data_IF_846188283910
#
_entry.id   IF_846188283910
#
_cell.length_a   1.000
_cell.length_b   1.000
_cell.length_c   1.000
_cell.angle_alpha   90.00
_cell.angle_beta   90.00
_cell.angle_gamma   90.00
#
_symmetry.space_group_name_H-M   'P 1'
#
loop_
_entity.id
_entity.type
_entity.pdbx_description
1 polymer ?
#
# COMPACT_ATOMS: atom_id res chain seq x y z
N UNK A 1 -24.14 -18.57 15.27
CA UNK A 1 -22.96 -18.21 13.89
C UNK A 1 -23.68 -19.07 13.29
N UNK A 2 -23.90 -18.46 12.05
CA UNK A 2 -24.55 -19.00 10.96
C UNK A 2 -22.94 -19.66 9.84
N UNK A 3 -23.76 -20.61 9.09
CA UNK A 3 -22.62 -21.50 8.05
C UNK A 3 -22.27 -20.07 7.15
N UNK A 4 -22.51 -18.67 6.82
CA UNK A 4 -21.72 -17.82 5.91
C UNK A 4 -20.70 -17.47 6.91
N UNK A 5 -20.57 -16.87 8.03
CA UNK A 5 -19.89 -16.83 8.96
C UNK A 5 -18.25 -17.57 8.70
N UNK A 6 -18.02 -18.56 8.71
CA UNK A 6 -16.78 -19.39 8.30
C UNK A 6 -16.27 -19.70 6.82
N UNK A 7 -17.15 -18.82 5.90
CA UNK A 7 -16.69 -18.34 4.50
C UNK A 7 -16.28 -17.22 4.51
N UNK A 8 -17.31 -16.34 5.13
CA UNK A 8 -16.55 -15.16 5.04
C UNK A 8 -15.26 -14.75 5.91
N UNK A 9 -14.38 -15.78 6.69
CA UNK A 9 -13.55 -15.28 7.94
C UNK A 9 -12.31 -16.53 6.57
N UNK A 10 -13.16 -17.19 6.19
CA UNK A 10 -11.73 -17.50 5.33
C UNK A 10 -11.59 -17.61 4.42
N UNK A 11 -12.44 -16.37 3.01
CA UNK A 11 -12.47 -15.63 2.16
C UNK A 11 -11.47 -14.44 2.13
N UNK A 12 -11.66 -13.97 4.03
CA UNK A 12 -11.14 -12.90 4.78
C UNK A 12 -9.71 -13.01 4.79
N UNK A 13 -9.22 -14.58 5.20
CA UNK A 13 -7.81 -14.93 4.98
C UNK A 13 -7.30 -14.99 3.69
N UNK A 14 -8.03 -15.51 2.84
CA UNK A 14 -7.30 -15.59 1.49
C UNK A 14 -7.02 -14.25 0.85
N UNK A 15 -8.03 -13.30 1.30
CA UNK A 15 -7.90 -11.89 0.11
C UNK A 15 -6.58 -11.42 1.09
N UNK A 16 -6.36 -10.78 2.38
CA UNK A 16 -5.17 -10.69 3.23
C UNK A 16 -3.99 -11.23 2.93
N UNK A 17 -4.06 -12.49 3.07
CA UNK A 17 -2.80 -13.58 2.52
C UNK A 17 -2.46 -13.32 1.44
N UNK A 18 -3.12 -13.27 0.35
CA UNK A 18 -2.14 -12.83 -0.94
C UNK A 18 -2.06 -11.26 -0.87
N UNK A 19 -2.44 -10.15 -0.19
CA UNK A 19 -2.60 -9.09 -0.33
C UNK A 19 -0.99 -8.59 0.36
N UNK A 20 -0.76 -9.72 1.36
CA UNK A 20 0.40 -9.60 2.42
C UNK A 20 1.75 -10.63 1.91
N UNK A 21 1.75 -11.17 0.57
CA UNK A 21 2.75 -11.61 -0.52
C UNK A 21 2.77 -10.21 -1.55
N UNK A 22 1.86 -10.22 -1.58
CA UNK A 22 2.01 -8.83 -2.75
C UNK A 22 2.20 -7.23 -2.24
N UNK A 23 2.92 -7.55 -0.93
CA UNK A 23 2.91 -6.14 -0.09
C UNK A 23 4.47 -5.85 -0.54
N UNK A 24 5.04 -5.54 -1.95
CA UNK A 24 5.87 -5.10 -2.28
C UNK A 24 6.26 -3.66 -2.32
N UNK A 25 7.16 -2.89 -1.64
CA UNK A 25 6.91 -1.79 -1.18
C UNK A 25 6.84 -1.08 -0.44
N UNK A 26 5.95 -1.84 0.73
CA UNK A 26 6.12 -1.16 2.09
C UNK A 26 4.47 -1.29 1.98
N UNK A 27 3.57 -1.30 3.23
CA UNK A 27 2.17 -1.74 3.84
C UNK A 27 1.00 -0.29 3.15
N UNK A 28 1.66 0.76 2.99
CA UNK A 28 0.83 1.67 2.13
C UNK A 28 0.55 1.44 0.61
N UNK A 29 1.45 0.86 0.18
CA UNK A 29 1.50 0.57 -1.56
C UNK A 29 0.20 -0.57 -1.88
N UNK A 30 -0.12 -1.33 -0.76
CA UNK A 30 -1.10 -2.50 -1.28
C UNK A 30 -2.81 -1.95 -0.72
N UNK A 31 -2.80 -0.28 -0.41
CA UNK A 31 -3.73 0.06 -0.23
C UNK A 31 -4.75 0.30 -1.33
N UNK A 32 -4.70 0.61 -2.55
CA UNK A 32 -5.04 -0.01 -3.81
C UNK A 32 -5.31 -0.81 -4.09
N UNK A 33 -4.84 -2.01 -3.89
CA UNK A 33 -5.12 -3.46 -3.99
C UNK A 33 -6.57 -4.06 -3.30
N UNK A 34 -6.24 -3.61 -1.81
CA UNK A 34 -6.82 -3.48 -0.92
C UNK A 34 -8.54 -3.31 -1.53
N UNK A 35 -8.37 -1.64 -1.64
CA UNK A 35 -9.88 -0.97 -1.79
C UNK A 35 -10.46 -2.02 -2.98
N UNK A 36 -9.62 -2.34 -4.43
CA UNK A 36 -10.29 -3.41 -4.95
C UNK A 36 -10.97 -4.26 -4.82
N UNK A 37 -9.82 -5.25 -4.32
CA UNK A 37 -10.47 -6.59 -3.61
C UNK A 37 -11.60 -6.23 -2.54
N UNK A 38 -11.57 -5.07 -1.58
CA UNK A 38 -12.40 -5.44 -0.43
C UNK A 38 -13.53 -4.49 -0.77
N UNK A 39 -13.36 -3.41 -1.59
CA UNK A 39 -15.01 -2.60 -1.89
C UNK A 39 -15.36 -2.67 -3.38
N UNK A 40 -14.43 -3.22 -4.39
CA UNK A 40 -15.18 -3.58 -5.73
C UNK A 40 -15.36 -5.26 -6.30
N UNK A 41 -14.74 -5.85 -6.05
CA UNK A 41 -14.55 -7.36 -5.79
C UNK A 41 -15.56 -7.93 -4.73
N UNK A 42 -15.11 -7.85 -3.32
CA UNK A 42 -16.18 -8.68 -2.66
C UNK A 42 -17.40 -8.13 -2.24
N UNK A 43 -17.43 -6.45 -2.10
CA UNK A 43 -18.27 -5.67 -1.79
C UNK A 43 -18.39 -5.82 -0.24
N UNK A 44 -17.54 -6.24 0.75
CA UNK A 44 -17.24 -6.55 2.15
C UNK A 44 -17.33 -5.00 2.74
N UNK A 45 -16.84 -3.84 2.16
CA UNK A 45 -17.15 -2.73 2.52
C UNK A 45 -17.75 -1.73 1.38
N UNK A 46 -17.96 -0.49 1.90
CA UNK A 46 -18.51 0.39 1.32
C UNK A 46 -17.29 0.95 0.79
N UNK A 47 -16.80 2.30 0.01
CA UNK A 47 -15.70 3.48 -0.34
C UNK A 47 -15.63 3.76 0.95
N UNK A 48 -16.87 4.31 1.35
CA UNK A 48 -16.65 5.46 2.56
C UNK A 48 -15.88 4.70 3.82
N UNK A 49 -16.48 3.65 4.36
CA UNK A 49 -16.47 2.55 5.24
C UNK A 49 -15.15 2.22 5.43
N UNK A 50 -14.40 1.99 3.81
CA UNK A 50 -12.95 2.01 3.82
C UNK A 50 -12.20 2.96 3.89
N UNK A 51 -12.72 4.19 3.41
CA UNK A 51 -11.61 5.43 3.85
C UNK A 51 -11.88 5.76 5.50
N UNK A 52 -12.95 5.69 6.02
CA UNK A 52 -13.22 5.79 7.22
C UNK A 52 -12.10 4.91 8.12
N UNK A 53 -11.90 3.45 7.80
CA UNK A 53 -11.22 2.64 8.48
C UNK A 53 -9.64 3.01 7.76
N UNK A 54 -9.06 3.41 6.91
CA UNK A 54 -7.90 4.05 6.80
C UNK A 54 -7.77 5.10 7.29
N UNK A 55 -8.23 6.30 7.74
CA UNK A 55 -8.39 7.41 8.36
C UNK A 55 -8.26 6.84 9.86
N UNK A 56 -8.66 6.12 10.24
CA UNK A 56 -8.63 5.26 11.65
C UNK A 56 -7.64 4.96 11.96
N UNK A 57 -6.53 4.20 11.10
CA UNK A 57 -5.58 3.43 10.73
C UNK A 57 -4.39 4.59 10.62
N UNK A 58 -4.38 5.73 10.21
CA UNK A 58 -3.71 6.70 9.87
C UNK A 58 -3.66 7.30 11.43
N UNK A 59 -5.08 8.05 12.12
CA UNK A 59 -4.81 8.89 13.17
C UNK A 59 -4.49 7.70 14.50
N UNK A 60 -4.38 6.35 13.95
CA UNK A 60 -3.42 5.59 15.29
C UNK A 60 -2.62 5.64 15.58
N UNK A 61 -1.80 6.37 16.74
CA UNK A 61 -0.15 6.28 16.55
C UNK A 61 0.34 4.52 16.68
N UNK A 62 1.49 4.11 15.64
CA UNK A 62 1.69 2.78 15.39
C UNK A 62 1.30 2.86 13.50
N UNK A 63 1.80 1.23 13.62
CA UNK A 63 1.31 1.15 11.84
C UNK A 63 0.56 1.38 11.36
N UNK A 64 0.55 2.24 9.95
CA UNK A 64 -0.63 2.91 9.56
C UNK A 64 -1.24 1.45 8.74
N UNK A 65 -1.08 0.14 9.16
CA UNK A 65 -1.63 -0.99 8.45
C UNK A 65 -2.21 -1.69 9.65
N UNK A 66 -2.48 -0.29 10.53
CA UNK A 66 -4.18 -0.75 11.89
C UNK A 66 -5.26 -0.11 10.90
N UNK A 67 -5.48 0.22 9.78
CA UNK A 67 -6.44 -0.39 8.65
C UNK A 67 -7.04 -1.47 8.61
N UNK A 68 -6.04 -2.33 8.73
CA UNK A 68 -6.42 -3.75 8.50
C UNK A 68 -7.07 -4.48 9.18
N UNK A 69 -7.36 -3.94 10.53
CA UNK A 69 -7.72 -4.60 11.87
C UNK A 69 -9.36 -3.85 11.90
N UNK A 70 -9.51 -2.41 11.20
CA UNK A 70 -10.72 -2.04 11.26
C UNK A 70 -11.42 -2.95 10.31
N UNK A 71 -10.74 -2.43 8.93
CA UNK A 71 -11.33 -3.06 7.98
C UNK A 71 -12.22 -4.92 8.54
N UNK A 72 -11.12 -5.65 8.63
CA UNK A 72 -11.59 -7.04 9.49
C UNK A 72 -12.58 -6.99 9.91
N UNK A 73 -12.59 -6.24 11.02
CA UNK A 73 -13.43 -5.70 12.16
C UNK A 73 -15.06 -5.68 11.41
N UNK A 74 -15.01 -4.97 10.58
CA UNK A 74 -16.09 -4.30 9.75
C UNK A 74 -16.59 -6.06 8.85
N UNK A 75 -15.96 -6.68 8.66
CA UNK A 75 -16.63 -7.94 7.73
C UNK A 75 -16.84 -8.79 8.53
N UNK A 76 -16.40 -9.49 9.69
CA UNK A 76 -16.85 -10.46 10.68
C UNK A 76 -16.42 -10.08 12.16
N UNK A 77 -16.72 -8.71 12.57
CA UNK A 77 -16.37 -8.37 14.02
C UNK A 77 -14.99 -8.47 14.45
N UNK A 78 -14.66 -9.32 15.84
CA UNK A 78 -13.66 -9.16 16.91
C UNK A 78 -12.64 -10.80 16.28
N UNK A 79 -13.74 -11.73 15.59
CA UNK A 79 -12.65 -12.39 15.29
C UNK A 79 -11.93 -12.36 13.23
N UNK A 80 -13.06 -11.26 13.39
CA UNK A 80 -12.33 -10.74 11.65
C UNK A 80 -11.27 -10.05 11.92
N UNK A 81 -10.92 -9.09 13.01
CA UNK A 81 -9.68 -8.44 13.56
C UNK A 81 -8.50 -9.56 13.13
N UNK A 82 -8.22 -10.75 14.29
CA UNK A 82 -7.64 -11.79 14.20
C UNK A 82 -7.07 -12.46 13.13
N UNK A 83 -8.28 -12.65 12.43
CA UNK A 83 -7.49 -13.18 11.17
C UNK A 83 -6.94 -12.42 9.98
N UNK A 84 -7.93 -11.30 9.67
CA UNK A 84 -7.01 -10.68 9.27
C UNK A 84 -5.41 -10.31 9.22
N UNK A 85 -5.69 -9.67 10.31
CA UNK A 85 -3.57 -9.75 10.96
C UNK A 85 -2.85 -10.97 10.94
N UNK A 86 -3.25 -12.16 11.21
CA UNK A 86 -2.43 -12.75 11.00
C UNK A 86 -2.76 -13.60 9.22
N UNK A 87 -3.56 -13.31 8.82
CA UNK A 87 -3.20 -13.58 7.47
C UNK A 87 -2.82 -12.73 6.63
N UNK A 88 -2.43 -11.26 6.72
CA UNK A 88 -1.95 -10.73 6.13
C UNK A 88 -0.35 -10.91 6.47
N UNK A 89 -0.21 -10.92 8.20
CA UNK A 89 0.92 -11.22 8.49
C UNK A 89 2.14 -12.65 8.15
N UNK A 90 1.50 -13.38 8.56
CA UNK A 90 2.08 -15.08 8.93
C UNK A 90 2.43 -15.27 7.42
N UNK A 91 1.87 -15.20 6.05
CA UNK A 91 2.35 -15.72 4.71
C UNK A 91 3.71 -15.27 4.48
N UNK A 92 3.43 -13.54 4.73
CA UNK A 92 5.17 -12.85 4.51
C UNK A 92 5.86 -13.49 5.59
N UNK A 93 5.75 -13.28 7.28
CA UNK A 93 6.69 -13.70 8.54
C UNK A 93 7.16 -15.40 8.17
N UNK A 94 6.33 -15.86 7.52
CA UNK A 94 6.34 -17.47 7.31
C UNK A 94 7.78 -17.19 5.92
N UNK A 95 7.65 -16.59 5.42
CA UNK A 95 8.28 -16.32 3.76
C UNK A 95 9.20 -15.97 3.83
N UNK A 96 9.68 -15.02 4.79
CA UNK A 96 10.87 -13.99 5.07
C UNK A 96 11.73 -15.14 6.10
N UNK A 97 11.17 -15.56 7.01
CA UNK A 97 11.77 -16.73 7.80
C UNK A 97 12.29 -17.89 7.19
N UNK A 98 11.76 -18.26 6.36
CA UNK A 98 12.56 -19.63 5.10
C UNK A 98 13.25 -18.89 4.44
N UNK A 99 13.16 -17.93 4.04
CA UNK A 99 14.54 -17.13 3.07
C UNK A 99 15.31 -16.96 4.09
N UNK A 100 15.53 -16.02 5.26
CA UNK A 100 16.20 -15.91 6.10
C UNK A 100 17.60 -17.24 6.69
N UNK A 101 16.68 -18.17 7.04
CA UNK A 101 17.43 -19.32 7.51
C UNK A 101 17.74 -20.33 6.40
N UNK A 102 17.60 -19.89 4.96
CA UNK A 102 18.15 -20.54 3.77
C UNK A 102 18.87 -19.70 3.33
N UNK A 103 19.16 -18.38 3.53
CA UNK A 103 19.53 -17.54 3.06
C UNK A 103 21.70 -17.50 2.93
N UNK A 104 21.95 -17.97 3.39
CA UNK A 104 22.94 -18.52 4.15
C UNK A 104 24.23 -19.28 3.31
N UNK A 105 22.65 -20.42 2.79
CA UNK A 105 23.18 -21.59 1.62
C UNK A 105 23.18 -20.87 0.48
N UNK A 106 22.03 -20.06 0.37
CA UNK A 106 21.55 -19.82 -1.04
C UNK A 106 22.19 -17.93 -1.50
N UNK A 107 23.13 -17.16 -0.75
CA UNK A 107 23.88 -16.09 -1.28
C UNK A 107 25.33 -16.88 -1.94
N UNK A 108 25.74 -17.70 -1.84
CA UNK A 108 26.85 -18.14 -2.89
C UNK A 108 26.27 -18.39 -3.98
N UNK A 109 25.39 -18.89 -4.43
CA UNK A 109 24.66 -19.28 -5.36
C UNK A 109 25.01 -17.82 -7.03
N UNK A 110 25.04 -18.30 -7.81
CA UNK A 110 25.15 -17.08 -9.08
C UNK A 110 23.67 -16.24 -8.89
N UNK A 111 22.25 -17.14 -9.04
CA UNK A 111 21.14 -16.65 -8.91
C UNK A 111 20.63 -15.91 -7.87
N UNK A 112 21.19 -16.31 -6.37
CA UNK A 112 21.09 -15.62 -5.49
C UNK A 112 21.68 -13.71 -5.70
N UNK A 113 22.78 -13.60 -6.07
CA UNK A 113 23.24 -12.69 -6.42
C UNK A 113 22.90 -11.32 -7.60
N UNK A 114 22.03 -12.21 -8.69
CA UNK A 114 21.09 -11.99 -9.75
C UNK A 114 20.40 -11.49 -8.65
N UNK A 115 19.88 -11.90 -8.47
CA UNK A 115 17.93 -11.19 -8.01
C UNK A 115 18.57 -10.02 -6.90
N UNK A 116 19.41 -10.69 -5.95
CA UNK A 116 19.09 -9.43 -5.40
C UNK A 116 20.19 -7.91 -5.91
N UNK A 117 20.79 -8.30 -7.30
CA UNK A 117 21.15 -6.82 -8.06
C UNK A 117 20.22 -6.45 -8.64
N UNK A 118 18.93 -7.56 -8.88
CA UNK A 118 17.56 -6.73 -9.59
C UNK A 118 16.71 -6.39 -9.12
N UNK A 119 16.89 -6.99 -7.34
CA UNK A 119 15.97 -6.18 -6.38
C UNK A 119 16.24 -4.67 -6.68
N UNK A 120 17.10 -3.92 -6.44
CA UNK A 120 16.96 -2.64 -6.60
C UNK A 120 16.87 -2.07 -7.46
N UNK A 121 16.86 -2.11 -9.00
CA UNK A 121 16.35 -1.09 -10.37
C UNK A 121 14.49 -1.81 -10.50
N UNK A 122 14.50 -2.89 -9.94
CA UNK A 122 12.72 -3.54 -9.99
C UNK A 122 12.09 -2.84 -8.81
N UNK A 123 12.97 -2.28 -8.05
CA UNK A 123 12.02 -1.23 -6.91
C UNK A 123 11.60 -0.17 -7.18
N UNK A 124 12.81 0.08 -8.03
CA UNK A 124 13.30 1.70 -8.38
C UNK A 124 12.19 2.44 -9.94
N UNK A 125 11.65 0.77 -10.51
CA UNK A 125 11.17 0.96 -11.47
C UNK A 125 9.34 0.94 -11.10
N UNK A 126 9.18 -0.15 -10.03
CA UNK A 126 7.85 0.20 -9.41
C UNK A 126 7.59 1.16 -9.16
N UNK A 127 8.84 2.02 -8.36
CA UNK A 127 8.19 2.88 -7.40
C UNK A 127 7.49 4.47 -8.85
N UNK A 128 8.65 4.54 -9.46
CA UNK A 128 8.42 5.39 -10.76
C UNK A 128 7.53 5.12 -11.47
N UNK A 129 6.58 3.43 -11.89
CA UNK A 129 5.27 3.42 -12.35
C UNK A 129 4.31 3.84 -11.56
N UNK A 130 4.49 3.69 -10.22
CA UNK A 130 3.11 4.08 -9.49
C UNK A 130 3.53 5.29 -9.18
N UNK A 131 4.05 6.52 -9.05
CA UNK A 131 4.07 7.74 -9.42
C UNK A 131 3.75 8.40 -10.63
N UNK A 132 4.12 7.29 -11.88
CA UNK A 132 3.77 7.80 -12.91
C UNK A 132 2.21 7.97 -12.80
N UNK A 133 1.79 6.40 -12.38
CA UNK A 133 0.05 6.49 -12.43
C UNK A 133 -0.57 7.64 -12.11
N UNK A 134 0.15 7.94 -10.61
CA UNK A 134 -0.82 8.96 -9.50
C UNK A 134 -0.34 9.80 -10.71
N UNK A 135 0.17 10.25 -11.36
CA UNK A 135 0.60 11.70 -12.16
C UNK A 135 -0.17 11.44 -12.91
N UNK A 136 -0.26 10.83 -13.75
CA UNK A 136 -1.64 10.72 -14.90
C UNK A 136 -3.18 11.04 -14.47
N UNK A 137 -3.35 10.38 -13.33
CA UNK A 137 -4.64 10.67 -12.58
C UNK A 137 -5.07 12.37 -11.64
N UNK A 138 -3.69 12.41 -11.74
CA UNK A 138 -3.71 13.93 -11.03
C UNK A 138 -2.78 15.62 -11.94
N UNK A 139 -2.95 14.95 -13.11
CA UNK A 139 -2.65 15.98 -13.94
C UNK A 139 -3.00 15.75 -15.15
N UNK A 140 -4.42 16.72 -15.32
CA UNK A 140 -5.31 17.33 -16.42
C UNK A 140 -5.28 18.27 -17.46
N UNK A 141 -4.08 19.24 -16.98
CA UNK A 141 -4.27 20.13 -17.69
C UNK A 141 -2.49 20.64 -17.68
N UNK A 142 -1.93 21.60 -19.09
CA UNK A 142 -0.88 22.15 -19.25
C UNK A 142 -0.40 22.93 -17.96
N UNK A 143 -0.88 23.54 -16.75
CA UNK A 143 -0.71 24.18 -15.77
C UNK A 143 -0.15 23.12 -14.75
N UNK A 144 -1.53 22.34 -14.54
CA UNK A 144 -0.93 21.19 -13.49
C UNK A 144 0.26 20.54 -13.59
N UNK A 145 0.61 19.96 -15.02
CA UNK A 145 1.69 19.31 -15.60
C UNK A 145 2.90 20.66 -15.55
N UNK A 146 3.17 21.88 -15.49
CA UNK A 146 4.05 22.23 -15.28
C UNK A 146 4.26 22.53 -13.70
N UNK A 147 3.09 22.69 -12.63
CA UNK A 147 3.72 22.20 -11.44
C UNK A 147 4.19 21.48 -11.04
N UNK A 148 3.66 20.00 -11.63
CA UNK A 148 4.35 18.91 -11.52
C UNK A 148 5.77 18.70 -12.22
N UNK A 149 6.02 19.40 -12.89
CA UNK A 149 7.86 19.97 -13.37
C UNK A 149 8.33 20.19 -12.57
N UNK A 150 7.68 21.61 -12.42
CA UNK A 150 8.71 22.39 -11.50
C UNK A 150 8.97 21.56 -10.32
N UNK A 151 7.61 21.03 -9.45
CA UNK A 151 7.95 20.75 -8.06
C UNK A 151 8.91 19.52 -7.59
N UNK A 152 9.15 18.40 -9.35
CA UNK A 152 9.94 17.40 -9.25
C UNK A 152 11.55 18.18 -9.71
N UNK A 153 11.16 19.20 -9.82
CA UNK A 153 13.02 19.92 -10.04
C UNK A 153 13.51 20.62 -9.13
N UNK A 154 12.51 21.22 -8.20
CA UNK A 154 12.66 21.61 -7.31
C UNK A 154 13.18 20.76 -5.58
N UNK A 155 12.17 19.62 -6.09
CA UNK A 155 12.85 18.71 -5.19
C UNK A 155 13.94 17.63 -5.38
N UNK A 156 13.74 17.50 -6.54
CA UNK A 156 15.39 16.78 -6.78
C UNK A 156 16.74 18.09 -6.38
N UNK A 157 17.05 19.41 -6.90
CA UNK A 157 17.88 20.17 -6.62
C UNK A 157 17.88 20.60 -5.40
N UNK A 158 16.65 20.86 -4.49
CA UNK A 158 17.21 21.45 -2.98
C UNK A 158 17.25 20.61 -1.71
N UNK A 159 16.22 19.41 -2.25
CA UNK A 159 15.95 18.37 -1.03
C UNK A 159 15.00 18.86 0.29
N UNK A 160 14.13 19.78 -0.49
CA UNK A 160 13.25 20.31 0.54
C UNK A 160 12.16 19.22 0.92
N UNK A 161 11.90 19.47 2.54
CA UNK A 161 10.39 18.47 2.81
C UNK A 161 9.50 18.26 1.74
N UNK A 162 9.05 17.17 1.56
CA UNK A 162 8.04 17.34 0.26
C UNK A 162 6.47 17.68 0.88
N UNK A 163 6.60 18.10 2.25
CA UNK A 163 5.43 18.41 2.68
C UNK A 163 5.51 20.62 2.02
N UNK A 164 6.60 20.99 2.07
CA UNK A 164 6.87 22.69 1.79
C UNK A 164 6.23 22.91 0.13
N UNK A 165 6.70 21.61 -0.65
CA UNK A 165 5.86 21.66 -2.17
C UNK A 165 4.86 21.34 -2.19
N UNK A 166 4.37 20.58 -1.19
CA UNK A 166 2.57 20.13 -1.55
C UNK A 166 2.06 21.18 -0.90
N UNK A 167 2.45 22.49 -0.34
CA UNK A 167 1.93 23.27 0.18
C UNK A 167 2.13 24.61 -0.57
N UNK A 168 2.84 24.76 -1.06
CA UNK A 168 3.31 25.99 -1.76
C UNK A 168 2.63 25.64 -3.37
N UNK A 169 2.76 24.34 -3.42
CA UNK A 169 1.94 23.91 -4.64
C UNK A 169 0.34 23.93 -4.89
N UNK A 170 0.00 23.70 -3.55
CA UNK A 170 -1.79 23.81 -2.93
C UNK A 170 -2.42 25.43 -2.91
N UNK A 171 -1.20 26.30 -2.58
CA UNK A 171 -1.42 27.52 -2.63
C UNK A 171 -1.01 28.17 -4.17
N UNK A 172 -0.63 27.69 -5.06
CA UNK A 172 -0.46 28.32 -6.15
C UNK A 172 -1.52 27.81 -7.01
N UNK A 173 -2.06 26.92 -6.87
CA UNK A 173 -3.35 26.14 -7.83
C UNK A 173 -4.69 27.21 -7.04
N UNK A 174 -4.77 27.42 -5.40
CA UNK A 174 -5.80 28.13 -5.06
C UNK A 174 -5.86 29.38 -5.72
N UNK A 175 -4.80 30.25 -5.72
CA UNK A 175 -4.16 31.73 -6.48
C UNK A 175 -4.66 31.40 -7.43
N UNK A 176 -4.71 30.49 -8.21
CA UNK A 176 -5.06 30.33 -10.07
C UNK A 176 -6.78 29.89 -9.93
N UNK A 177 -7.17 29.96 -8.65
CA UNK A 177 -8.82 29.37 -8.91
C UNK A 177 -8.96 28.09 -9.50
N UNK A 178 -8.46 27.20 -8.57
CA UNK A 178 -8.58 26.16 -8.95
C UNK A 178 -8.54 25.41 -7.38
#
# INVERSE_FOLDING_TARGET
>A
MTPSFWLDLLELARAYATLGLLAVGGGIAIVPEMERQIVVERGWLTRREFLDSFALGQLTPGPGLLMIAFAGYRVAGLPGIAVALAAIFAPTCILTWLLATRWERWRRSPVARAVERGLGPVAVGLLAAGGLSLTRLAVGDVLTAAIAVVGTLVLWRFGLAPAVIVFGGGAVGWLLGR
#
